data_IF_656016352610
#
_entry.id   IF_656016352610
#
_cell.length_a   1.000
_cell.length_b   1.000
_cell.length_c   1.000
_cell.angle_alpha   90.00
_cell.angle_beta   90.00
_cell.angle_gamma   90.00
#
_symmetry.space_group_name_H-M   'P 1'
#
loop_
_entity.id
_entity.type
_entity.pdbx_description
1 polymer ?
#
# COMPACT_ATOMS: atom_id res chain seq x y z
N UNK A 1 43.39 35.71 30.31
CA UNK A 1 43.35 35.86 29.25
C UNK A 1 44.15 35.08 28.13
N UNK A 2 43.29 34.14 27.60
CA UNK A 2 43.05 33.95 26.21
C UNK A 2 44.12 33.71 25.42
N UNK A 3 44.45 32.62 24.88
CA UNK A 3 45.42 31.85 24.13
C UNK A 3 44.30 31.17 22.84
N UNK A 4 43.78 31.77 21.36
CA UNK A 4 42.83 31.42 20.91
C UNK A 4 43.95 30.99 20.04
N UNK A 5 43.57 29.76 19.31
CA UNK A 5 44.34 28.74 18.63
C UNK A 5 43.25 29.28 17.00
N UNK A 6 44.70 30.13 16.50
CA UNK A 6 44.03 30.42 14.82
C UNK A 6 44.14 29.11 14.25
N UNK A 7 42.59 29.18 13.68
CA UNK A 7 42.21 28.13 11.95
C UNK A 7 43.14 28.74 11.32
N UNK A 8 44.06 28.01 10.75
CA UNK A 8 44.46 28.08 9.20
C UNK A 8 43.28 28.57 8.11
N UNK A 9 43.19 29.57 7.76
CA UNK A 9 42.05 29.36 6.70
C UNK A 9 42.19 28.75 5.66
N UNK A 10 41.84 27.44 5.52
CA UNK A 10 41.62 26.94 4.23
C UNK A 10 40.96 27.54 2.72
N UNK A 11 42.03 27.16 1.95
CA UNK A 11 41.58 28.05 0.69
C UNK A 11 40.79 27.14 -0.34
N UNK A 12 39.17 27.66 0.51
CA UNK A 12 38.04 27.49 -0.78
C UNK A 12 37.99 27.61 -2.16
N UNK A 13 38.62 26.56 -2.73
CA UNK A 13 38.54 26.72 -4.42
C UNK A 13 37.45 27.35 -4.51
N UNK A 14 37.26 28.47 -5.24
CA UNK A 14 36.15 29.38 -5.50
C UNK A 14 35.51 28.26 -7.30
N UNK A 15 34.40 27.69 -6.86
CA UNK A 15 33.80 27.13 -8.06
C UNK A 15 33.31 25.98 -8.14
N UNK A 16 32.14 25.95 -7.04
CA UNK A 16 31.19 24.47 -7.20
C UNK A 16 31.30 24.26 -8.81
N UNK A 17 31.74 22.96 -9.54
CA UNK A 17 31.12 22.64 -10.77
C UNK A 17 30.35 22.65 -11.36
N UNK A 18 29.94 23.81 -12.24
CA UNK A 18 28.21 23.96 -12.46
C UNK A 18 27.38 22.37 -12.86
N UNK A 19 26.34 21.99 -12.32
CA UNK A 19 25.99 20.74 -12.03
C UNK A 19 25.40 19.82 -11.00
N UNK A 20 26.62 20.61 -10.03
CA UNK A 20 26.55 19.23 -8.82
C UNK A 20 25.54 19.33 -7.91
N UNK A 21 24.60 20.78 -8.20
CA UNK A 21 23.06 21.07 -7.49
C UNK A 21 22.39 19.83 -8.42
N UNK A 22 22.08 20.05 -9.00
CA UNK A 22 21.35 19.09 -10.30
C UNK A 22 21.54 17.83 -10.24
N UNK A 23 22.94 17.69 -10.21
CA UNK A 23 23.03 16.04 -10.04
C UNK A 23 23.00 15.60 -8.70
N UNK A 24 22.75 16.36 -7.54
CA UNK A 24 22.51 16.20 -6.15
C UNK A 24 20.70 15.74 -6.25
N UNK A 25 20.15 16.58 -6.39
CA UNK A 25 18.91 16.70 -6.84
C UNK A 25 18.06 15.51 -7.49
N UNK A 26 18.50 15.44 -8.46
CA UNK A 26 18.22 14.17 -9.60
C UNK A 26 18.39 12.93 -8.82
N UNK A 27 19.81 12.61 -8.49
CA UNK A 27 19.53 11.69 -7.22
C UNK A 27 18.89 11.14 -5.79
N UNK A 28 18.96 12.20 -5.30
CA UNK A 28 17.79 12.54 -4.14
C UNK A 28 16.49 11.77 -4.70
N UNK A 29 15.87 12.52 -6.30
CA UNK A 29 14.48 12.08 -6.57
C UNK A 29 14.84 10.50 -6.82
N UNK A 30 15.96 10.25 -7.85
CA UNK A 30 15.99 9.09 -7.89
C UNK A 30 15.83 8.20 -6.69
N UNK A 31 16.75 8.16 -5.80
CA UNK A 31 16.74 7.26 -4.73
C UNK A 31 15.36 6.94 -3.78
N UNK A 32 14.85 8.72 -3.60
CA UNK A 32 13.28 8.82 -3.08
C UNK A 32 12.19 8.05 -3.93
N UNK A 33 12.40 8.29 -5.16
CA UNK A 33 11.31 7.27 -5.97
C UNK A 33 11.63 5.63 -5.89
N UNK A 34 13.05 5.42 -5.79
CA UNK A 34 13.52 3.94 -5.27
C UNK A 34 12.35 3.56 -4.30
N UNK A 35 12.78 4.15 -2.67
CA UNK A 35 12.41 4.24 -1.70
C UNK A 35 10.85 3.71 -1.72
N UNK A 36 9.81 4.81 -2.73
CA UNK A 36 8.72 4.35 -3.08
C UNK A 36 8.52 3.22 -4.25
N UNK A 37 9.33 2.95 -4.85
CA UNK A 37 9.26 2.43 -5.47
C UNK A 37 9.47 0.84 -4.76
N UNK A 38 10.09 0.46 -3.81
CA UNK A 38 9.97 -0.65 -2.87
C UNK A 38 8.56 -0.93 -2.64
N UNK A 39 8.78 -2.06 -3.36
CA UNK A 39 6.79 -2.68 -3.28
C UNK A 39 6.15 -2.66 -2.24
N UNK A 40 5.80 -2.10 -1.61
CA UNK A 40 4.99 -1.69 -0.15
C UNK A 40 3.62 -2.17 -1.02
N UNK A 41 3.39 -3.37 -0.53
CA UNK A 41 1.87 -3.56 -0.49
C UNK A 41 1.10 -3.34 0.60
N UNK A 42 0.04 -3.10 0.24
CA UNK A 42 -1.03 -2.06 0.88
C UNK A 42 -2.86 -2.30 1.01
N UNK A 43 -3.08 -2.66 2.20
CA UNK A 43 -4.46 -3.01 2.45
C UNK A 43 -5.09 -1.82 3.09
N UNK A 44 -5.87 -0.80 2.46
CA UNK A 44 -6.64 -0.07 2.87
C UNK A 44 -8.01 -0.08 3.19
N UNK A 45 -8.39 0.40 4.48
CA UNK A 45 -9.49 -0.01 5.05
C UNK A 45 -10.65 1.71 5.17
N UNK A 46 -11.82 1.15 4.93
CA UNK A 46 -12.96 2.51 4.88
C UNK A 46 -13.14 2.38 5.90
N UNK A 47 -12.73 3.33 7.43
CA UNK A 47 -13.38 4.22 8.37
C UNK A 47 -14.45 4.51 8.17
N UNK A 48 -15.49 5.32 7.90
CA UNK A 48 -16.29 5.79 7.66
C UNK A 48 -17.85 5.10 7.19
N UNK A 49 -17.62 3.84 6.88
CA UNK A 49 -18.24 2.79 6.42
C UNK A 49 -19.19 2.08 7.61
N UNK A 50 -20.33 2.25 7.87
CA UNK A 50 -21.68 1.73 8.75
C UNK A 50 -22.25 0.54 7.93
N UNK A 51 -22.11 -0.02 8.59
CA UNK A 51 -22.80 -1.57 8.82
C UNK A 51 -24.43 -1.04 8.58
N UNK A 52 -24.85 -2.04 7.34
CA UNK A 52 -26.41 -1.67 7.08
C UNK A 52 -27.50 -1.98 8.34
N UNK A 53 -26.79 -2.39 9.10
CA UNK A 53 -27.96 -3.53 9.85
C UNK A 53 -27.94 -2.93 11.64
N UNK A 54 -26.86 -2.88 11.86
CA UNK A 54 -25.97 -2.22 13.11
C UNK A 54 -25.74 -0.59 13.07
N UNK A 55 -25.61 -0.16 11.85
CA UNK A 55 -25.30 1.20 12.14
C UNK A 55 -23.19 1.53 12.77
N UNK A 56 -23.01 0.58 12.80
CA UNK A 56 -21.78 0.38 13.85
C UNK A 56 -20.38 0.60 12.53
N UNK A 57 -19.34 1.26 12.70
CA UNK A 57 -17.98 1.43 12.24
C UNK A 57 -17.27 0.42 13.08
N UNK A 58 -16.65 -0.59 11.73
CA UNK A 58 -16.25 -1.72 12.19
C UNK A 58 -14.10 -1.48 11.87
N UNK A 59 -14.47 -0.60 10.58
CA UNK A 59 -12.96 -0.01 10.00
C UNK A 59 -11.75 -0.61 11.01
N UNK A 60 -11.71 0.73 11.97
CA UNK A 60 -10.33 0.49 12.75
C UNK A 60 -10.26 -1.18 13.27
N UNK A 61 -11.68 -1.21 14.20
CA UNK A 61 -11.22 -3.01 14.67
C UNK A 61 -10.50 -3.98 13.33
N UNK A 62 -11.19 -3.56 12.39
CA UNK A 62 -10.98 -4.46 11.31
C UNK A 62 -9.28 -4.65 11.08
N UNK A 63 -8.88 -3.24 10.85
CA UNK A 63 -7.48 -2.98 10.78
C UNK A 63 -6.71 -3.33 11.63
N UNK A 64 -6.89 -3.27 13.34
CA UNK A 64 -6.37 -3.51 14.48
C UNK A 64 -5.83 -5.34 13.99
N UNK A 65 -7.08 -6.29 14.12
CA UNK A 65 -7.41 -7.32 13.93
C UNK A 65 -6.33 -8.04 12.70
N UNK A 66 -6.51 -7.43 11.54
CA UNK A 66 -5.54 -7.37 10.18
C UNK A 66 -4.33 -7.57 10.30
N UNK A 67 -3.73 -6.35 11.14
CA UNK A 67 -1.97 -5.92 11.26
C UNK A 67 -1.50 -6.76 12.16
N UNK A 68 -2.67 -7.68 13.05
CA UNK A 68 -2.05 -8.31 14.42
C UNK A 68 -1.94 -10.00 13.23
N UNK A 69 -2.81 -10.27 12.65
CA UNK A 69 -2.62 -11.74 11.93
C UNK A 69 -1.84 -11.72 10.65
N UNK A 70 -0.85 -10.77 10.28
CA UNK A 70 -0.81 -10.35 8.77
C UNK A 70 0.81 -10.55 9.59
N UNK A 71 0.97 -10.14 10.91
CA UNK A 71 2.36 -10.10 11.48
C UNK A 71 2.92 -11.32 11.66
N UNK A 72 2.00 -12.43 11.80
CA UNK A 72 2.42 -13.96 11.81
C UNK A 72 2.66 -14.43 10.77
N UNK A 73 2.69 -14.00 9.62
CA UNK A 73 2.84 -14.83 8.08
C UNK A 73 3.86 -13.99 6.93
N UNK A 74 3.68 -14.99 6.54
CA UNK A 74 4.91 -14.44 4.73
C UNK A 74 4.04 -12.60 4.67
N UNK A 75 3.02 -12.32 4.51
CA UNK A 75 2.82 -10.70 4.01
C UNK A 75 2.65 -10.21 5.13
N UNK A 76 3.74 -10.61 6.14
CA UNK A 76 4.09 -9.13 7.38
C UNK A 76 4.66 -7.83 6.75
N UNK A 77 4.59 -7.75 5.25
CA UNK A 77 5.38 -6.88 4.91
C UNK A 77 4.53 -5.61 4.32
N UNK A 78 3.01 -6.37 4.58
CA UNK A 78 1.97 -5.39 4.48
C UNK A 78 1.37 -4.11 5.15
N UNK A 79 1.54 -3.00 4.73
CA UNK A 79 1.45 -1.35 5.46
C UNK A 79 -0.39 -1.98 5.11
N UNK A 80 -0.79 -1.66 6.71
CA UNK A 80 -2.19 -1.94 6.79
C UNK A 80 -2.75 -0.62 7.13
N UNK A 81 -3.64 0.27 6.62
CA UNK A 81 -4.06 1.70 6.85
C UNK A 81 -5.69 2.13 6.92
N UNK A 82 -6.24 3.09 7.47
CA UNK A 82 -7.29 3.18 7.57
C UNK A 82 -7.31 3.87 6.28
N UNK A 83 -8.51 4.35 5.89
CA UNK A 83 -8.56 5.23 5.38
C UNK A 83 -10.03 6.25 5.38
N UNK A 84 -10.58 7.86 5.35
CA UNK A 84 -12.14 8.24 5.98
C UNK A 84 -12.86 7.77 4.68
N UNK A 85 -12.87 7.75 3.49
CA UNK A 85 -13.73 7.31 2.68
C UNK A 85 -12.94 6.77 1.42
N UNK A 86 -14.00 5.57 0.81
CA UNK A 86 -13.60 4.67 -0.43
C UNK A 86 -14.94 4.77 -1.41
N UNK A 87 -16.05 4.98 -0.73
CA UNK A 87 -17.39 5.37 -1.92
C UNK A 87 -18.14 3.98 -1.94
N UNK A 88 -17.87 3.15 -0.99
CA UNK A 88 -18.27 1.97 -1.45
C UNK A 88 -19.12 1.69 -0.37
N UNK A 89 -20.27 2.55 -0.02
CA UNK A 89 -21.30 2.74 0.80
C UNK A 89 -22.15 1.60 0.88
N UNK A 90 -22.44 1.24 -0.52
CA UNK A 90 -23.60 0.58 -1.61
C UNK A 90 -23.73 -1.32 -0.32
N UNK A 91 -22.01 -1.34 -0.55
CA UNK A 91 -21.59 -2.45 0.00
C UNK A 91 -20.74 -2.52 1.19
N UNK A 92 -20.91 -1.93 2.30
CA UNK A 92 -19.92 -1.53 3.55
C UNK A 92 -19.83 -3.17 4.32
N UNK A 93 -18.45 -3.51 4.78
CA UNK A 93 -17.54 -2.41 5.03
C UNK A 93 -16.39 -2.51 4.05
N UNK A 94 -15.72 -1.60 3.07
CA UNK A 94 -14.99 -1.37 2.44
C UNK A 94 -13.46 -2.36 2.08
N UNK A 95 -12.77 -2.62 1.62
CA UNK A 95 -10.99 -3.07 1.85
C UNK A 95 -10.47 -3.38 0.82
N UNK A 96 -9.69 -2.36 0.09
CA UNK A 96 -8.97 -2.49 -0.59
C UNK A 96 -7.33 -3.00 -0.75
N UNK A 97 -6.91 -3.66 -1.95
CA UNK A 97 -5.57 -3.99 -1.87
C UNK A 97 -4.48 -3.05 -3.49
N UNK A 98 -3.52 -2.70 -2.91
CA UNK A 98 -2.94 -1.87 -3.80
C UNK A 98 -1.28 -2.54 -3.88
N UNK A 99 -0.93 -2.29 -4.51
CA UNK A 99 0.75 -2.21 -5.06
C UNK A 99 1.26 -1.97 -5.82
N UNK A 100 2.40 -1.11 -6.02
CA UNK A 100 3.10 -0.45 -7.07
C UNK A 100 3.43 -1.45 -7.96
N UNK A 101 2.62 -1.21 -9.79
CA UNK A 101 2.92 -2.37 -10.74
C UNK A 101 1.76 -3.65 -10.52
N UNK A 102 1.52 -3.79 -9.98
CA UNK A 102 -0.28 -4.55 -9.67
C UNK A 102 -1.22 -4.04 -9.88
N UNK A 103 -2.32 -5.60 -9.89
CA UNK A 103 -3.85 -4.63 -10.14
C UNK A 103 -3.88 -4.52 -8.58
N UNK A 104 -4.91 -3.37 -8.67
CA UNK A 104 -5.50 -3.28 -7.56
C UNK A 104 -6.95 -3.19 -7.33
N UNK A 105 -7.28 -3.81 -6.20
CA UNK A 105 -8.63 -4.99 -5.42
C UNK A 105 -9.17 -3.98 -4.71
N UNK A 106 -10.66 -3.56 -5.16
CA UNK A 106 -11.55 -3.19 -3.88
C UNK A 106 -12.78 -3.64 -3.28
N UNK A 107 -13.05 -4.56 -2.30
CA UNK A 107 -13.70 -5.19 -1.46
C UNK A 107 -14.68 -5.00 -1.18
N UNK A 108 -15.73 -5.10 -0.82
CA UNK A 108 -17.04 -4.90 -0.02
C UNK A 108 -17.62 -5.12 0.72
N UNK A 109 -18.96 -5.43 0.90
CA UNK A 109 -19.45 -6.10 2.10
C UNK A 109 -18.69 -7.00 2.79
N UNK A 110 -17.74 -6.63 3.64
CA UNK A 110 -16.86 -7.32 4.54
C UNK A 110 -17.41 -7.19 6.22
N UNK A 111 -17.40 -8.65 6.41
CA UNK A 111 -17.57 -8.76 7.42
C UNK A 111 -16.47 -8.96 8.43
N UNK A 112 -16.20 -8.06 9.25
CA UNK A 112 -14.89 -8.01 10.15
C UNK A 112 -14.97 -9.24 11.06
N UNK A 113 -16.07 -10.02 11.65
CA UNK A 113 -15.55 -11.14 12.78
C UNK A 113 -15.33 -12.07 11.69
N UNK A 114 -16.26 -12.37 10.49
CA UNK A 114 -15.59 -13.21 9.50
C UNK A 114 -14.61 -13.56 8.78
N UNK A 115 -14.58 -12.49 8.05
CA UNK A 115 -13.84 -12.30 6.37
C UNK A 115 -12.00 -12.33 6.58
N UNK A 116 -11.83 -11.82 7.92
CA UNK A 116 -10.06 -11.55 8.02
C UNK A 116 -9.41 -12.56 7.40
N UNK A 117 -9.77 -14.00 8.48
CA UNK A 117 -9.25 -15.20 7.66
C UNK A 117 -8.99 -15.44 6.02
N UNK A 118 -9.83 -15.28 5.73
CA UNK A 118 -9.88 -14.41 3.58
C UNK A 118 -9.27 -13.66 3.67
N UNK A 119 -8.84 -12.42 4.26
CA UNK A 119 -8.05 -11.23 3.69
C UNK A 119 -6.89 -11.76 3.59
N UNK A 120 -6.35 -11.92 4.72
CA UNK A 120 -5.10 -13.10 4.85
C UNK A 120 -4.41 -13.91 4.26
N UNK A 121 -5.49 -14.69 3.55
CA UNK A 121 -5.16 -15.64 2.22
C UNK A 121 -5.11 -15.00 1.12
N UNK A 122 -6.20 -13.79 0.95
CA UNK A 122 -5.38 -13.37 0.04
C UNK A 122 -4.28 -12.30 -0.24
N UNK A 123 -3.91 -11.48 0.82
CA UNK A 123 -2.51 -11.30 1.05
C UNK A 123 -1.11 -11.88 0.21
N UNK A 124 -1.49 -13.39 0.99
CA UNK A 124 -0.42 -14.10 1.23
C UNK A 124 -0.52 -14.03 -0.73
N UNK A 125 -1.53 -14.97 -0.96
CA UNK A 125 -1.87 -14.68 -2.21
C UNK A 125 -1.23 -13.85 -3.21
N UNK A 126 -1.71 -12.34 -3.20
CA UNK A 126 -1.69 -11.31 -3.42
C UNK A 126 0.28 -10.90 -3.76
N UNK A 127 0.73 -11.35 -2.66
CA UNK A 127 2.06 -11.14 -2.59
C UNK A 127 2.93 -12.17 -3.49
N UNK A 128 2.51 -13.14 -3.74
CA UNK A 128 2.70 -14.10 -4.78
C UNK A 128 2.58 -13.86 -6.28
N UNK A 129 1.76 -12.90 -6.55
CA UNK A 129 1.56 -12.61 -7.78
C UNK A 129 2.60 -11.30 -8.42
N UNK A 130 3.15 -11.49 -9.30
CA UNK A 130 4.03 -10.20 -10.00
C UNK A 130 3.03 -9.30 -10.41
N UNK A 131 2.11 -9.36 -10.87
CA UNK A 131 1.11 -8.51 -11.88
C UNK A 131 0.19 -8.41 -10.63
N UNK A 132 -0.43 -9.14 -9.58
CA UNK A 132 -1.25 -8.47 -8.68
C UNK A 132 -2.55 -9.23 -9.54
N UNK A 133 -2.45 -10.54 -10.47
CA UNK A 133 -3.50 -10.34 -11.51
C UNK A 133 -4.01 -11.93 -10.94
N UNK A 134 -5.39 -11.89 -9.95
CA UNK A 134 -6.38 -12.92 -9.46
C UNK A 134 -7.33 -13.88 -10.26
N UNK A 135 -7.13 -14.71 -10.86
CA UNK A 135 -8.58 -14.81 -11.83
C UNK A 135 -9.69 -15.48 -10.35
N UNK A 136 -11.02 -15.24 -10.92
CA UNK A 136 -11.93 -15.61 -9.88
C UNK A 136 -12.00 -16.80 -9.53
N UNK A 137 -11.68 -18.37 -9.82
CA UNK A 137 -11.04 -19.71 -9.10
C UNK A 137 -10.16 -19.81 -8.11
N UNK A 138 -9.28 -18.87 -8.12
CA UNK A 138 -8.36 -18.75 -6.96
C UNK A 138 -8.49 -18.18 -5.76
N UNK A 139 -9.43 -17.04 -5.85
CA UNK A 139 -10.15 -16.27 -4.82
C UNK A 139 -10.09 -16.92 -3.83
N UNK A 140 -10.00 -16.45 -2.08
CA UNK A 140 -10.43 -17.68 -1.41
C UNK A 140 -12.21 -17.15 -1.40
N UNK A 141 -12.87 -18.39 -1.03
CA UNK A 141 -14.36 -18.76 -1.36
C UNK A 141 -15.18 -17.67 -0.82
N UNK A 142 -14.73 -17.39 0.26
CA UNK A 142 -15.66 -15.52 1.03
C UNK A 142 -15.58 -14.71 0.29
N UNK A 143 -14.71 -13.76 -0.18
CA UNK A 143 -14.49 -13.31 -0.90
C UNK A 143 -15.05 -13.05 -2.84
N UNK A 144 -15.23 -14.15 -3.26
CA UNK A 144 -15.10 -14.48 -4.33
C UNK A 144 -16.58 -13.59 -5.22
N UNK A 145 -17.47 -13.46 -4.30
CA UNK A 145 -18.84 -12.52 -4.81
C UNK A 145 -18.47 -11.13 -4.13
N UNK A 146 -17.33 -10.43 -3.44
CA UNK A 146 -17.45 -9.63 -2.66
C UNK A 146 -16.65 -8.53 -3.53
N UNK A 147 -15.97 -8.86 -4.60
CA UNK A 147 -14.96 -7.57 -5.68
C UNK A 147 -16.25 -6.39 -6.18
N UNK A 148 -15.72 -4.91 -5.65
CA UNK A 148 -16.75 -4.44 -6.52
C UNK A 148 -15.87 -3.69 -7.77
N UNK A 149 -13.96 -3.92 -7.03
CA UNK A 149 -13.52 -3.29 -8.46
C UNK A 149 -12.18 -4.07 -8.74
N UNK A 150 -12.00 -4.16 -9.57
CA UNK A 150 -10.16 -4.53 -10.30
C UNK A 150 -9.68 -3.49 -11.08
N UNK A 151 -8.73 -2.94 -10.44
CA UNK A 151 -8.25 -1.59 -11.48
C UNK A 151 -6.95 -2.36 -11.73
N UNK A 152 -6.68 -2.06 -13.11
CA UNK A 152 -5.25 -2.51 -14.17
C UNK A 152 -4.37 -2.01 -13.20
N UNK A 153 -2.90 -2.17 -13.34
CA UNK A 153 -1.80 -1.69 -12.83
C UNK A 153 -1.85 -0.64 -14.35
N UNK A 154 -0.72 0.42 -13.97
CA UNK A 154 -0.66 1.37 -14.91
C UNK A 154 0.56 0.75 -15.82
N UNK A 155 0.07 1.24 -17.28
CA UNK A 155 1.22 0.61 -18.56
C UNK A 155 0.40 -1.06 -18.68
N UNK A 156 -0.65 -1.74 -17.86
CA UNK A 156 -0.75 -2.98 -18.45
C UNK A 156 -1.58 -3.12 -20.12
N UNK A 157 -1.16 -3.43 -20.87
CA UNK A 157 -1.75 -3.43 -22.65
C UNK A 157 -2.78 -4.50 -22.62
N UNK A 158 -3.68 -4.51 -23.12
CA UNK A 158 -5.21 -5.22 -23.75
C UNK A 158 -4.54 -6.66 -23.91
N UNK A 159 -3.70 -7.37 -23.94
CA UNK A 159 -3.07 -8.63 -23.82
C UNK A 159 -3.57 -9.51 -23.27
N UNK A 160 -3.80 -9.33 -22.21
CA UNK A 160 -3.86 -10.22 -21.08
C UNK A 160 -5.39 -9.98 -20.41
N UNK A 161 -6.58 -9.86 -21.02
CA UNK A 161 -7.76 -10.33 -20.68
C UNK A 161 -8.25 -11.62 -21.27
N UNK A 162 -7.44 -12.84 -21.46
CA UNK A 162 -8.47 -14.11 -21.60
C UNK A 162 -8.11 -14.70 -20.04
#
# INVERSE_FOLDING_TARGET
>A
MLDASRAIPGKVCSGFPSGIASKQKDRAVRCFRETVKRSSHRIIICSLCRDTVTGLRSGEDLCADLRSRLAQTSASSFAVETVDCMAGCSRPLTVAFNAHGKAGYLFGSIDSGKDVGALVEFAKLYASLADGWCNSGRRPARLAGKILARIPAEGRDREQVR
#
